data_IF_330189163548
#
_entry.id   IF_330189163548
#
_cell.length_a   1.000
_cell.length_b   1.000
_cell.length_c   1.000
_cell.angle_alpha   90.00
_cell.angle_beta   90.00
_cell.angle_gamma   90.00
#
_symmetry.space_group_name_H-M   'P 1'
#
loop_
_entity.id
_entity.type
_entity.pdbx_description
1 polymer ?
#
# COMPACT_ATOMS: atom_id res chain seq x y z
N UNK A 1 12.66 -60.09 -16.04
CA UNK A 1 12.80 -58.62 -16.26
C UNK A 1 11.73 -57.95 -16.22
N UNK A 2 11.41 -57.23 -15.27
CA UNK A 2 10.42 -56.35 -14.81
C UNK A 2 10.38 -54.97 -14.69
N UNK A 3 10.71 -54.24 -15.79
CA UNK A 3 10.64 -52.54 -15.81
C UNK A 3 9.51 -51.69 -15.30
N UNK A 4 9.85 -51.26 -13.54
CA UNK A 4 9.14 -50.30 -13.28
C UNK A 4 8.92 -48.99 -13.99
N UNK A 5 7.37 -48.52 -14.20
CA UNK A 5 7.07 -47.35 -14.63
C UNK A 5 7.74 -46.09 -13.48
N UNK A 6 8.21 -44.80 -14.22
CA UNK A 6 8.83 -44.22 -13.58
C UNK A 6 7.89 -42.88 -12.89
N UNK A 7 7.88 -43.10 -11.59
CA UNK A 7 7.61 -41.68 -10.63
C UNK A 7 7.02 -40.45 -10.98
N UNK A 8 5.94 -39.56 -12.19
CA UNK A 8 5.81 -38.54 -12.53
C UNK A 8 6.09 -37.79 -11.21
N UNK A 9 6.87 -37.13 -11.32
CA UNK A 9 7.35 -35.48 -9.96
C UNK A 9 6.21 -34.58 -10.39
N UNK A 10 5.87 -34.52 -9.23
CA UNK A 10 4.42 -33.37 -9.43
C UNK A 10 4.93 -31.65 -9.77
N UNK A 11 4.48 -30.90 -10.61
CA UNK A 11 5.67 -30.05 -10.48
C UNK A 11 5.01 -29.15 -9.02
N UNK A 12 5.98 -28.89 -8.63
CA UNK A 12 6.30 -27.94 -7.39
C UNK A 12 5.24 -26.68 -7.40
N UNK A 13 4.56 -26.13 -6.82
CA UNK A 13 3.54 -25.47 -6.11
C UNK A 13 3.84 -23.62 -6.79
N UNK A 14 3.49 -23.51 -7.52
CA UNK A 14 4.27 -21.90 -8.33
C UNK A 14 3.57 -21.25 -7.11
N UNK A 15 5.14 -20.63 -6.64
CA UNK A 15 4.85 -19.48 -5.19
C UNK A 15 3.93 -18.15 -5.74
N UNK A 16 2.96 -17.91 -5.30
CA UNK A 16 2.03 -17.27 -5.03
C UNK A 16 2.74 -15.69 -4.94
N UNK A 17 3.86 -15.05 -4.78
CA UNK A 17 4.32 -13.90 -4.79
C UNK A 17 4.31 -13.04 -6.64
N UNK A 18 3.34 -13.95 -7.65
CA UNK A 18 3.03 -13.29 -8.98
C UNK A 18 2.25 -12.51 -9.69
N UNK A 19 1.43 -12.23 -8.51
CA UNK A 19 0.40 -11.05 -9.05
C UNK A 19 0.44 -9.67 -8.39
N UNK A 20 1.43 -8.97 -7.31
CA UNK A 20 0.66 -8.03 -6.89
C UNK A 20 1.21 -6.84 -7.72
N UNK A 21 -0.13 -6.00 -8.21
CA UNK A 21 -0.66 -4.75 -9.13
C UNK A 21 0.12 -3.84 -8.98
N UNK A 22 0.39 -3.44 -7.70
CA UNK A 22 0.82 -2.19 -7.22
C UNK A 22 2.47 -2.39 -6.11
N UNK A 23 2.72 -1.14 -6.06
CA UNK A 23 4.03 -0.84 -5.00
C UNK A 23 2.77 -0.78 -3.83
N UNK A 24 3.87 -1.35 -2.24
CA UNK A 24 3.44 -1.28 -1.26
C UNK A 24 4.20 -0.48 -0.19
N UNK A 25 3.65 0.37 0.27
CA UNK A 25 4.85 1.28 0.94
C UNK A 25 4.14 1.30 2.55
N UNK A 26 5.63 0.82 3.22
CA UNK A 26 4.91 0.85 5.06
C UNK A 26 4.92 2.77 5.16
N UNK A 27 3.61 2.52 5.58
CA UNK A 27 3.76 4.49 6.35
C UNK A 27 2.62 4.27 7.17
N UNK A 28 2.30 4.37 8.22
CA UNK A 28 1.02 4.83 9.07
C UNK A 28 0.79 6.24 8.97
N UNK A 29 -1.20 6.48 8.81
CA UNK A 29 -1.55 7.40 7.90
C UNK A 29 -2.48 7.15 9.55
N UNK A 30 -2.83 7.99 10.17
CA UNK A 30 -3.93 8.10 11.31
C UNK A 30 -5.09 7.86 10.46
N UNK A 31 -6.32 7.21 10.85
CA UNK A 31 -7.52 6.93 10.37
C UNK A 31 -8.78 6.85 11.64
N UNK A 32 -10.09 6.87 10.38
CA UNK A 32 -10.97 6.26 11.62
C UNK A 32 -11.70 5.40 10.54
N UNK A 33 -12.42 4.46 11.10
CA UNK A 33 -12.75 3.53 10.10
C UNK A 33 -14.62 3.87 10.61
N UNK A 34 -15.39 3.40 10.43
CA UNK A 34 -17.00 3.31 10.38
C UNK A 34 -17.72 2.20 9.61
N UNK A 35 -18.20 1.21 10.67
CA UNK A 35 -18.71 -0.17 9.84
C UNK A 35 -19.58 -0.39 10.74
N UNK A 36 -19.67 -2.44 10.61
CA UNK A 36 -20.58 -2.93 11.16
C UNK A 36 -20.52 -4.02 11.54
N UNK A 37 -20.27 -4.34 13.05
CA UNK A 37 -19.32 -5.94 13.38
C UNK A 37 -19.93 -7.05 12.95
N UNK A 38 -19.19 -8.29 13.56
CA UNK A 38 -20.34 -9.12 13.05
C UNK A 38 -21.77 -9.47 13.56
N UNK A 39 -21.80 -8.78 14.63
CA UNK A 39 -23.34 -8.86 15.31
C UNK A 39 -23.96 -7.83 14.99
N UNK A 40 -23.98 -7.24 13.91
CA UNK A 40 -24.92 -6.42 13.09
C UNK A 40 -24.87 -4.87 14.17
N UNK A 41 -23.50 -5.01 14.91
CA UNK A 41 -23.38 -3.39 15.49
C UNK A 41 -22.64 -2.55 14.99
N UNK A 42 -22.90 -0.78 14.92
CA UNK A 42 -22.40 -0.12 14.32
C UNK A 42 -21.37 0.04 15.27
N UNK A 43 -20.26 0.23 14.87
CA UNK A 43 -18.81 0.74 15.28
C UNK A 43 -18.07 2.04 14.47
N UNK A 44 -17.20 2.52 15.20
CA UNK A 44 -16.42 3.74 14.70
C UNK A 44 -15.08 3.26 15.61
N UNK A 45 -14.01 3.70 15.20
CA UNK A 45 -12.48 2.83 15.28
C UNK A 45 -11.69 3.76 14.87
N UNK A 46 -10.81 4.30 15.76
CA UNK A 46 -9.72 5.90 15.45
C UNK A 46 -8.52 4.57 15.75
N UNK A 47 -7.77 4.33 14.51
CA UNK A 47 -6.55 3.48 14.18
C UNK A 47 -5.54 4.38 13.50
N UNK A 48 -4.35 3.22 12.94
CA UNK A 48 -3.68 3.59 11.63
C UNK A 48 -3.56 2.54 10.75
N UNK A 49 -2.98 2.99 9.44
CA UNK A 49 -2.62 1.98 8.18
C UNK A 49 -1.07 1.69 8.56
N UNK A 50 -0.61 0.09 7.80
CA UNK A 50 0.55 -0.24 8.40
C UNK A 50 1.07 -0.39 7.16
N UNK A 51 0.81 -0.77 6.01
CA UNK A 51 0.82 -0.73 4.42
C UNK A 51 -0.19 0.36 3.68
N UNK A 52 0.27 0.67 2.37
CA UNK A 52 -0.22 1.77 1.88
C UNK A 52 -0.22 1.37 0.64
N UNK A 53 -1.05 1.30 -0.72
CA UNK A 53 -0.52 1.40 -2.01
C UNK A 53 -2.19 2.05 -2.99
N UNK A 54 -1.48 2.29 -3.73
CA UNK A 54 -2.83 2.86 -4.85
C UNK A 54 -4.34 2.87 -4.61
N UNK A 55 -4.43 1.56 -4.09
CA UNK A 55 -5.96 0.41 -4.44
C UNK A 55 -6.15 0.05 -2.67
N UNK A 56 -5.32 0.36 -1.82
CA UNK A 56 -5.87 -0.10 -0.50
C UNK A 56 -5.25 0.00 0.60
N UNK A 57 -4.86 -0.90 1.88
CA UNK A 57 -3.91 -0.52 2.84
C UNK A 57 -4.31 -2.16 3.58
N UNK A 58 -3.23 -2.35 4.60
CA UNK A 58 -3.03 -3.29 5.83
C UNK A 58 -3.08 -1.74 7.00
N UNK A 59 -4.34 -2.32 7.66
CA UNK A 59 -4.95 -1.57 8.75
C UNK A 59 -5.08 -2.56 10.14
N UNK A 60 -4.96 -2.05 11.41
CA UNK A 60 -5.22 -2.40 12.55
C UNK A 60 -6.71 -2.46 12.67
N UNK A 61 -7.08 -3.24 12.97
CA UNK A 61 -8.82 -2.98 13.49
C UNK A 61 -9.28 -4.10 14.26
N UNK A 62 -9.91 -3.55 15.81
CA UNK A 62 -9.49 -4.66 17.10
C UNK A 62 -11.11 -5.11 17.01
N UNK A 63 -12.39 -4.29 15.96
CA UNK A 63 -13.35 -4.89 15.20
C UNK A 63 -13.32 -6.13 14.99
N UNK A 64 -13.92 -7.26 14.36
CA UNK A 64 -14.01 -8.35 13.94
C UNK A 64 -14.93 -7.90 12.41
N UNK A 65 -14.33 -7.50 11.45
CA UNK A 65 -15.16 -7.81 10.13
C UNK A 65 -14.81 -9.15 9.18
N UNK A 66 -16.31 -9.25 8.61
CA UNK A 66 -16.17 -10.21 7.12
C UNK A 66 -15.51 -9.90 6.44
N UNK A 67 -14.91 -10.51 5.70
CA UNK A 67 -14.39 -10.47 4.38
C UNK A 67 -15.67 -9.95 3.45
N UNK A 68 -15.81 -9.22 2.47
CA UNK A 68 -16.42 -8.31 1.49
C UNK A 68 -17.68 -7.33 2.33
N UNK A 69 -17.11 -6.83 4.03
CA UNK A 69 -17.78 -6.24 4.55
C UNK A 69 -17.56 -4.79 4.01
N UNK A 70 -18.34 -4.14 3.97
CA UNK A 70 -18.31 -2.70 3.48
C UNK A 70 -18.04 -1.71 4.98
N UNK A 71 -16.79 -0.77 4.72
CA UNK A 71 -16.55 0.14 5.99
C UNK A 71 -16.13 1.86 5.54
N UNK A 72 -16.74 2.58 5.74
CA UNK A 72 -16.30 4.15 5.53
C UNK A 72 -14.90 4.34 6.03
N UNK A 73 -13.73 4.62 5.45
CA UNK A 73 -12.47 5.01 6.10
C UNK A 73 -12.36 6.48 6.04
N UNK A 74 -12.05 7.19 7.14
CA UNK A 74 -11.44 8.85 6.99
C UNK A 74 -10.02 9.13 7.13
N UNK A 75 -9.63 9.29 6.23
CA UNK A 75 -8.20 9.81 6.40
C UNK A 75 -8.44 11.38 7.20
N UNK A 76 -7.27 10.54 8.37
CA UNK A 76 -7.31 12.05 9.36
C UNK A 76 -6.28 13.35 8.99
N UNK A 77 -5.21 13.42 8.07
CA UNK A 77 -4.22 13.94 7.79
C UNK A 77 -4.97 14.51 6.74
N UNK A 78 -6.40 14.53 5.90
CA UNK A 78 -6.48 15.58 5.07
C UNK A 78 -7.79 15.42 4.92
N UNK A 79 -8.93 14.96 5.51
CA UNK A 79 -10.08 14.93 6.48
C UNK A 79 -10.98 14.26 4.94
N UNK A 80 -10.18 13.48 4.26
CA UNK A 80 -11.22 12.68 3.22
C UNK A 80 -11.38 11.53 3.71
N UNK A 81 -13.13 11.09 3.19
CA UNK A 81 -13.44 9.61 3.56
C UNK A 81 -13.73 8.63 2.08
N UNK A 82 -14.11 7.97 2.01
CA UNK A 82 -14.06 6.45 0.75
C UNK A 82 -14.36 5.76 1.37
N UNK A 83 -15.66 4.73 0.60
CA UNK A 83 -15.95 3.40 0.86
C UNK A 83 -14.61 2.73 0.78
N UNK A 84 -14.32 1.61 1.76
CA UNK A 84 -13.72 0.33 1.58
C UNK A 84 -14.57 -1.07 1.61
N UNK A 85 -13.62 -1.86 0.93
CA UNK A 85 -14.01 -3.30 1.30
C UNK A 85 -13.02 -4.23 2.00
N UNK A 86 -13.40 -4.94 3.15
CA UNK A 86 -12.43 -5.93 3.99
C UNK A 86 -12.71 -7.34 3.41
N UNK A 87 -11.26 -7.18 2.66
CA UNK A 87 -10.93 -8.33 1.59
C UNK A 87 -9.91 -9.53 2.70
N UNK A 88 -9.56 -9.22 3.76
CA UNK A 88 -8.77 -10.66 4.60
C UNK A 88 -8.40 -10.04 5.79
N UNK A 89 -8.38 -10.34 6.85
CA UNK A 89 -7.28 -11.01 7.99
C UNK A 89 -5.88 -11.21 7.38
N UNK A 90 -4.70 -10.70 8.33
CA UNK A 90 -3.48 -11.03 7.73
C UNK A 90 -3.04 -11.91 8.53
N UNK A 91 -2.12 -12.69 7.54
CA UNK A 91 -2.06 -14.30 8.43
C UNK A 91 -0.78 -14.22 9.54
N UNK A 92 -0.42 -13.23 8.94
CA UNK A 92 1.24 -12.62 9.92
C UNK A 92 1.36 -11.35 10.34
N UNK A 93 1.18 -10.97 11.59
CA UNK A 93 1.16 -9.64 12.08
C UNK A 93 2.71 -8.65 11.71
N UNK A 94 1.96 -7.55 11.21
CA UNK A 94 3.39 -6.23 11.44
C UNK A 94 3.68 -5.45 12.43
N UNK A 95 2.24 -5.45 13.28
CA UNK A 95 2.28 -4.86 14.58
C UNK A 95 1.48 -5.18 15.47
N UNK A 96 1.34 -4.63 16.78
CA UNK A 96 0.15 -5.09 17.94
C UNK A 96 -1.01 -5.03 17.77
N UNK A 97 -1.70 -6.58 17.12
CA UNK A 97 -3.13 -6.39 16.94
C UNK A 97 -3.72 -7.21 15.75
N UNK A 98 -4.94 -7.46 15.64
CA UNK A 98 -5.37 -8.03 14.20
C UNK A 98 -5.44 -7.01 13.26
N UNK A 99 -4.77 -7.48 11.76
CA UNK A 99 -4.58 -6.51 10.94
C UNK A 99 -4.91 -7.11 9.77
N UNK A 100 -6.09 -6.09 9.28
CA UNK A 100 -6.70 -6.40 8.02
C UNK A 100 -6.30 -5.34 6.38
N UNK A 101 -6.55 -6.39 5.55
CA UNK A 101 -6.35 -5.90 4.34
C UNK A 101 -7.65 -4.95 3.70
N UNK A 102 -7.80 -3.96 3.37
CA UNK A 102 -9.04 -3.32 2.90
C UNK A 102 -8.41 -2.40 1.54
N UNK A 103 -9.69 -2.64 0.93
CA UNK A 103 -9.44 -2.34 -0.66
C UNK A 103 -10.49 -1.33 -1.11
N UNK A 104 -9.96 -0.17 -1.36
CA UNK A 104 -10.92 1.10 -1.72
C UNK A 104 -11.59 1.12 -2.97
N UNK A 105 -12.61 1.51 -2.59
CA UNK A 105 -13.94 1.59 -3.93
C UNK A 105 -13.63 2.29 -4.77
N UNK A 106 -13.25 3.52 -4.45
CA UNK A 106 -13.15 4.69 -5.49
C UNK A 106 -11.60 4.86 -5.49
N UNK A 107 -10.85 4.04 -6.32
CA UNK A 107 -9.12 4.53 -6.48
C UNK A 107 -8.72 5.79 -7.14
N UNK A 108 -9.72 5.94 -7.76
CA UNK A 108 -9.60 7.32 -8.67
C UNK A 108 -9.21 8.54 -7.80
N UNK A 109 -9.91 8.59 -6.45
CA UNK A 109 -9.78 9.93 -5.80
C UNK A 109 -8.87 9.82 -4.60
N UNK A 110 -7.43 10.32 -4.98
CA UNK A 110 -6.01 10.00 -4.65
C UNK A 110 -6.42 10.34 -2.70
N UNK A 111 -6.88 9.07 -2.51
CA UNK A 111 -7.00 8.99 -0.93
C UNK A 111 -6.27 9.41 0.46
N UNK A 112 -5.41 9.17 -0.14
CA UNK A 112 -3.96 8.82 0.04
C UNK A 112 -3.17 10.17 0.64
N UNK A 113 -3.53 10.90 -0.59
CA UNK A 113 -2.60 11.85 -0.84
C UNK A 113 -1.54 12.10 -1.24
N UNK A 114 -1.03 10.88 -1.74
CA UNK A 114 0.44 10.16 -2.23
C UNK A 114 0.14 9.63 -3.93
N UNK A 115 0.79 10.35 -5.08
CA UNK A 115 1.35 9.73 -6.17
C UNK A 115 1.41 8.55 -6.04
N UNK A 116 1.21 7.77 -6.58
CA UNK A 116 1.65 6.53 -6.68
C UNK A 116 2.12 6.41 -8.22
N UNK A 117 3.64 6.14 -8.81
CA UNK A 117 3.72 5.87 -10.19
C UNK A 117 2.85 4.45 -10.77
N UNK A 118 2.78 4.95 -11.73
CA UNK A 118 2.12 2.99 -12.85
C UNK A 118 3.65 2.90 -12.96
N UNK A 119 3.30 1.76 -12.77
CA UNK A 119 4.32 0.16 -13.15
C UNK A 119 4.89 0.56 -14.29
N UNK A 120 6.54 0.99 -14.47
CA UNK A 120 6.87 0.95 -16.27
C UNK A 120 6.90 -0.38 -16.22
N UNK A 121 6.48 -1.04 -17.36
CA UNK A 121 6.85 -2.49 -17.36
C UNK A 121 8.08 -2.52 -18.34
N UNK A 122 8.97 -1.49 -18.19
CA UNK A 122 10.47 -1.23 -18.69
C UNK A 122 11.35 -2.24 -17.79
N UNK A 123 12.01 -3.73 -18.12
CA UNK A 123 12.76 -4.10 -17.02
C UNK A 123 13.72 -3.05 -16.68
N UNK A 124 13.99 -3.14 -15.41
CA UNK A 124 14.74 -2.06 -14.76
C UNK A 124 16.25 -2.59 -15.05
N UNK A 125 16.75 -1.89 -15.40
CA UNK A 125 18.45 -2.47 -15.35
C UNK A 125 18.93 -2.17 -14.65
N UNK A 126 18.62 -0.87 -14.04
CA UNK A 126 19.39 -0.48 -12.38
C UNK A 126 18.25 -0.84 -11.41
N UNK A 127 18.63 -0.86 -9.95
CA UNK A 127 18.25 -1.16 -8.80
C UNK A 127 17.56 0.12 -8.48
N UNK A 128 16.40 0.09 -8.14
CA UNK A 128 15.74 1.48 -7.82
C UNK A 128 15.13 1.26 -6.72
N UNK A 129 15.07 2.36 -5.98
CA UNK A 129 14.34 2.59 -4.34
C UNK A 129 13.20 3.54 -4.56
N UNK A 130 11.85 2.89 -3.96
CA UNK A 130 11.11 3.44 -4.43
C UNK A 130 10.84 4.48 -2.91
N UNK A 131 11.01 5.34 -2.90
CA UNK A 131 10.97 6.58 -1.98
C UNK A 131 10.21 7.50 -2.03
N UNK A 132 9.19 7.92 -0.56
CA UNK A 132 8.58 8.70 -0.41
C UNK A 132 8.97 10.67 -0.52
N UNK A 133 8.66 11.44 -1.11
CA UNK A 133 8.96 12.58 -1.48
C UNK A 133 8.05 13.38 -1.16
N UNK A 134 8.18 14.68 -1.04
CA UNK A 134 7.44 15.73 -0.33
C UNK A 134 7.93 16.90 -1.22
N UNK A 135 7.06 17.46 -2.05
CA UNK A 135 7.41 19.18 -2.65
C UNK A 135 7.49 19.98 -1.25
N UNK A 136 8.68 20.67 -1.52
CA UNK A 136 8.84 22.14 -1.05
C UNK A 136 8.04 23.05 -1.43
N UNK A 137 7.52 23.13 -2.22
CA UNK A 137 6.22 23.80 -2.42
C UNK A 137 4.66 23.87 -2.00
N UNK A 138 4.54 22.70 -2.71
CA UNK A 138 2.96 22.55 -2.42
C UNK A 138 2.79 21.56 -1.73
N UNK A 139 3.50 20.71 -0.95
CA UNK A 139 3.63 19.90 -0.13
C UNK A 139 3.01 18.61 -0.70
N UNK A 140 2.84 18.60 -2.21
CA UNK A 140 1.87 17.26 -2.43
C UNK A 140 3.30 15.89 -2.03
N UNK A 141 2.39 14.97 -1.95
CA UNK A 141 3.62 13.80 -1.72
C UNK A 141 3.53 12.72 -3.12
N UNK A 142 4.18 11.98 -3.33
CA UNK A 142 4.66 11.23 -4.39
C UNK A 142 5.63 9.80 -4.37
N UNK A 143 5.11 8.74 -4.63
CA UNK A 143 6.40 7.53 -4.49
C UNK A 143 6.97 7.46 -5.39
N UNK A 144 8.25 7.88 -5.58
CA UNK A 144 9.80 8.05 -6.54
C UNK A 144 10.72 7.08 -6.77
N UNK A 145 10.85 6.09 -8.12
CA UNK A 145 12.19 5.58 -8.12
C UNK A 145 13.04 6.37 -7.79
N UNK A 146 13.70 6.01 -6.77
CA UNK A 146 15.34 6.61 -6.96
C UNK A 146 16.28 5.75 -7.71
N UNK A 147 17.26 6.19 -8.18
CA UNK A 147 18.95 4.87 -8.38
C UNK A 147 19.51 5.55 -7.28
N UNK A 148 20.32 5.07 -6.81
CA UNK A 148 21.38 4.51 -5.62
C UNK A 148 21.74 5.80 -5.40
N UNK A 149 22.13 6.38 -6.43
CA UNK A 149 22.79 8.15 -6.53
C UNK A 149 22.21 8.63 -5.43
N UNK A 150 21.08 9.06 -6.42
CA UNK A 150 20.37 9.85 -5.62
C UNK A 150 19.05 9.17 -4.39
N UNK A 151 19.40 8.31 -4.08
CA UNK A 151 18.73 7.61 -2.63
C UNK A 151 20.01 8.20 -1.85
N UNK A 152 21.03 7.67 -2.45
CA UNK A 152 22.41 8.69 -1.04
C UNK A 152 22.72 10.16 -1.41
N UNK A 153 22.04 10.60 -2.18
CA UNK A 153 21.98 12.56 -1.80
C UNK A 153 20.98 12.59 -0.87
N UNK A 154 19.76 12.19 -0.98
CA UNK A 154 18.83 12.40 -0.65
C UNK A 154 18.77 11.88 1.01
N UNK A 155 19.38 10.99 1.03
CA UNK A 155 19.71 10.18 2.74
C UNK A 155 20.85 11.46 3.21
N UNK A 156 21.69 12.01 2.81
CA UNK A 156 22.66 12.66 3.10
C UNK A 156 22.27 14.46 3.50
N UNK A 157 21.83 14.61 2.05
CA UNK A 157 21.07 16.12 2.05
C UNK A 157 19.88 16.64 2.24
N UNK A 158 18.80 15.65 2.89
CA UNK A 158 17.40 15.67 3.13
C UNK A 158 17.18 16.17 1.68
N UNK A 159 16.96 16.22 0.76
CA UNK A 159 16.66 17.12 -0.50
C UNK A 159 17.54 16.38 -1.77
N UNK A 160 16.26 16.62 -2.68
CA UNK A 160 16.78 16.61 -3.96
C UNK A 160 15.95 17.22 -5.43
N UNK A 161 16.90 17.81 -5.89
CA UNK A 161 16.14 18.71 -7.05
C UNK A 161 15.67 18.04 -8.29
N UNK A 162 14.61 17.73 -8.21
CA UNK A 162 14.29 17.26 -10.09
C UNK A 162 12.87 18.23 -10.08
N UNK A 163 12.54 17.95 -11.13
CA UNK A 163 11.01 18.61 -11.58
C UNK A 163 10.12 17.73 -10.37
N UNK A 164 8.73 18.40 -9.91
CA UNK A 164 7.85 18.22 -9.59
C UNK A 164 6.59 18.05 -10.79
N UNK A 165 6.21 16.97 -10.96
CA UNK A 165 4.94 16.61 -11.70
C UNK A 165 3.61 17.51 -11.78
N UNK A 166 3.55 17.91 -10.15
CA UNK A 166 1.97 18.22 -9.78
C UNK A 166 1.85 20.02 -9.82
N UNK A 167 3.44 20.26 -9.67
CA UNK A 167 2.90 22.06 -9.59
C UNK A 167 4.43 22.48 -10.70
N UNK A 168 5.30 21.70 -11.48
CA UNK A 168 5.98 22.36 -11.76
C UNK A 168 7.69 22.92 -10.94
N UNK A 169 7.52 22.88 -9.62
CA UNK A 169 8.38 23.46 -9.41
C UNK A 169 9.87 22.41 -9.43
N UNK A 170 10.99 22.66 -9.03
CA UNK A 170 11.97 22.23 -8.89
C UNK A 170 12.03 21.74 -7.54
N UNK A 171 11.90 20.74 -7.16
CA UNK A 171 12.44 20.46 -5.64
C UNK A 171 13.75 20.82 -4.92
N UNK A 172 14.08 21.22 -3.95
CA UNK A 172 15.52 21.34 -3.74
C UNK A 172 15.05 20.42 -1.96
#
# INVERSE_FOLDING_TARGET
MTTEPGKAQDPLPENGAAKRRTTRILLRIPIEVRGTDTAGKPFTERTTTLAINRHGALIVLEHVALPETRVDITNLQNMLTSPFRVVSQARKSLGEGPEWGVECLQPEKNFWGIFFPERSLVPAKEERIDTLLECSKCHARELAPLTLAEYETVTVKRTLARPWSGCGSTTT
#
